data_IF_946973344587
#
_entry.id   IF_946973344587
#
_cell.length_a   1.000
_cell.length_b   1.000
_cell.length_c   1.000
_cell.angle_alpha   90.00
_cell.angle_beta   90.00
_cell.angle_gamma   90.00
#
_symmetry.space_group_name_H-M   'P 1'
#
loop_
_entity.id
_entity.type
_entity.pdbx_description
1 polymer ?
#
# COMPACT_ATOMS: atom_id res chain seq x y z
N UNK A 1 7.71 35.86 11.36
CA UNK A 1 8.41 34.76 10.68
C UNK A 1 7.61 34.60 9.24
N UNK A 2 8.12 35.69 8.25
CA UNK A 2 7.71 35.99 7.03
C UNK A 2 7.94 34.94 6.11
N UNK A 3 6.92 34.02 5.20
CA UNK A 3 7.20 33.50 4.14
C UNK A 3 6.36 33.89 2.75
N UNK A 4 6.93 35.20 2.53
CA UNK A 4 6.80 35.66 1.03
C UNK A 4 8.08 35.51 0.19
N UNK A 5 8.38 34.89 -0.04
CA UNK A 5 9.32 34.25 -1.44
C UNK A 5 9.17 32.45 -1.20
N UNK A 6 8.77 32.46 -2.91
CA UNK A 6 9.44 31.42 -3.52
C UNK A 6 7.99 29.90 -4.19
N UNK A 7 6.79 30.56 -4.57
CA UNK A 7 5.96 29.78 -5.31
C UNK A 7 5.28 30.75 -6.67
N UNK A 8 5.81 31.28 -7.68
CA UNK A 8 5.87 31.70 -9.06
C UNK A 8 5.10 30.22 -9.37
N UNK A 9 3.89 29.79 -9.37
CA UNK A 9 3.26 28.73 -10.12
C UNK A 9 2.20 28.45 -9.62
N UNK A 10 0.95 28.86 -10.70
CA UNK A 10 -0.05 28.14 -11.53
C UNK A 10 -1.39 28.10 -9.80
N UNK A 11 -1.63 29.56 -9.06
CA UNK A 11 -2.60 29.58 -8.03
C UNK A 11 -3.88 29.05 -9.43
N UNK A 12 -4.80 28.20 -9.39
CA UNK A 12 -6.25 27.93 -9.92
C UNK A 12 -6.67 29.20 -8.50
N UNK A 13 -6.91 29.99 -9.63
CA UNK A 13 -8.28 31.58 -8.82
C UNK A 13 -9.47 30.81 -7.86
N UNK A 14 -9.25 30.84 -6.98
CA UNK A 14 -10.45 31.18 -6.19
C UNK A 14 -10.37 32.48 -5.16
N UNK A 15 -11.45 33.12 -6.23
CA UNK A 15 -11.24 34.53 -5.98
C UNK A 15 -12.79 34.03 -4.38
N UNK A 16 -11.92 34.91 -3.47
CA UNK A 16 -12.40 35.49 -2.63
C UNK A 16 -13.13 36.75 -2.61
N UNK A 17 -14.42 36.76 -3.16
CA UNK A 17 -14.81 38.30 -3.05
C UNK A 17 -15.08 39.15 -1.28
N UNK A 18 -14.44 39.86 -1.32
CA UNK A 18 -14.47 41.07 0.27
C UNK A 18 -15.09 42.01 0.17
N UNK A 19 -16.29 42.35 0.25
CA UNK A 19 -16.52 43.62 -0.35
C UNK A 19 -17.15 44.80 0.79
N UNK A 20 -15.80 45.50 0.98
CA UNK A 20 -15.72 46.48 2.28
C UNK A 20 -16.88 47.53 2.10
N UNK A 21 -17.73 47.74 2.94
CA UNK A 21 -18.09 48.78 3.06
C UNK A 21 -17.94 49.75 3.90
N UNK A 22 -17.50 51.04 3.33
CA UNK A 22 -17.26 51.86 4.59
C UNK A 22 -15.75 52.93 3.67
N UNK A 23 -15.13 54.00 4.65
CA UNK A 23 -14.24 54.78 4.56
C UNK A 23 -13.02 54.12 5.14
N UNK A 24 -12.31 53.72 4.24
CA UNK A 24 -11.07 53.06 4.56
C UNK A 24 -9.82 54.42 4.71
N UNK A 25 -9.35 54.58 5.81
CA UNK A 25 -8.18 54.95 6.13
C UNK A 25 -6.97 54.58 5.66
N UNK A 26 -6.04 55.23 4.32
CA UNK A 26 -4.77 53.85 4.33
C UNK A 26 -3.48 54.60 5.26
N UNK A 27 -3.09 53.68 5.10
CA UNK A 27 -2.78 52.13 4.62
C UNK A 27 -3.15 51.20 5.54
N UNK A 28 -4.35 51.08 5.44
CA UNK A 28 -4.78 49.51 6.71
C UNK A 28 -4.21 48.24 5.30
N UNK A 29 -3.68 47.05 6.11
CA UNK A 29 -3.05 46.33 5.84
C UNK A 29 -4.41 45.09 5.81
N UNK A 30 -4.53 44.71 4.85
CA UNK A 30 -5.22 43.69 4.98
C UNK A 30 -4.38 42.19 4.69
N UNK A 31 -4.67 41.28 5.77
CA UNK A 31 -3.94 39.63 5.59
C UNK A 31 -4.67 38.69 5.35
N UNK A 32 -4.53 37.98 3.93
CA UNK A 32 -5.46 37.07 4.12
C UNK A 32 -5.05 35.85 4.94
N UNK A 33 -5.76 34.70 5.37
CA UNK A 33 -5.81 33.76 6.51
C UNK A 33 -5.86 32.40 5.46
N UNK A 34 -5.55 31.63 5.61
CA UNK A 34 -5.52 30.53 4.67
C UNK A 34 -5.31 29.16 5.44
N UNK A 35 -6.58 28.04 5.81
CA UNK A 35 -6.72 27.39 6.43
C UNK A 35 -6.23 25.89 4.83
N UNK A 36 -4.77 25.39 5.62
CA UNK A 36 -4.48 24.09 4.59
C UNK A 36 -5.86 22.30 4.78
N UNK A 37 -5.97 22.48 3.35
CA UNK A 37 -7.05 21.23 3.45
C UNK A 37 -6.05 20.03 3.54
N UNK A 38 -6.49 19.21 4.37
CA UNK A 38 -5.66 17.83 4.40
C UNK A 38 -6.52 16.85 3.91
N UNK A 39 -5.65 16.09 3.20
CA UNK A 39 -6.52 14.87 2.42
C UNK A 39 -5.64 13.58 2.65
N UNK A 40 -6.36 12.76 3.04
CA UNK A 40 -6.32 10.92 2.58
C UNK A 40 -5.53 10.27 1.82
N UNK A 41 -4.65 9.57 2.54
CA UNK A 41 -4.46 8.07 1.71
C UNK A 41 -4.82 6.92 2.19
N UNK A 42 -5.00 5.96 1.41
CA UNK A 42 -5.66 4.37 1.76
C UNK A 42 -4.78 3.53 1.06
N UNK A 43 -4.27 2.95 1.50
CA UNK A 43 -3.33 1.44 0.95
C UNK A 43 -4.50 -0.26 1.03
N UNK A 44 -5.01 0.01 -0.01
CA UNK A 44 -5.33 -1.71 -0.39
C UNK A 44 -4.43 -2.01 -0.86
N UNK A 45 -3.98 -3.23 0.30
CA UNK A 45 -2.91 -4.30 0.12
C UNK A 45 -2.94 -5.77 -0.20
N UNK A 46 -4.35 -5.90 -0.14
CA UNK A 46 -4.70 -7.54 -0.17
C UNK A 46 -4.34 -8.17 0.55
N UNK A 47 -4.11 -8.13 1.77
CA UNK A 47 -3.39 -8.89 2.73
C UNK A 47 -2.16 -8.77 2.88
N UNK A 48 -0.71 -7.95 1.97
CA UNK A 48 -0.17 -7.65 2.21
C UNK A 48 0.31 -6.63 3.23
N UNK A 49 1.98 -6.32 3.76
CA UNK A 49 2.04 -5.16 4.42
C UNK A 49 3.11 -4.01 4.59
N UNK A 50 2.46 -3.07 4.54
CA UNK A 50 2.77 -1.93 4.18
C UNK A 50 4.23 -1.29 4.20
N UNK A 51 4.69 -0.58 3.63
CA UNK A 51 6.20 0.04 3.86
C UNK A 51 6.12 0.39 5.11
N UNK A 52 7.33 0.98 5.19
CA UNK A 52 7.93 1.24 7.11
C UNK A 52 7.44 2.76 6.30
N UNK A 53 6.93 3.79 7.17
CA UNK A 53 6.04 5.03 7.24
C UNK A 53 5.55 5.82 5.74
N UNK A 54 4.95 4.98 5.67
CA UNK A 54 3.66 4.76 4.37
C UNK A 54 2.62 6.44 4.74
N UNK A 55 2.72 7.13 4.57
CA UNK A 55 2.05 8.19 4.76
C UNK A 55 0.01 8.48 4.27
N UNK A 56 0.09 8.80 5.61
CA UNK A 56 -1.46 7.79 5.45
C UNK A 56 -2.40 9.72 5.30
N UNK A 57 -2.06 10.56 4.79
CA UNK A 57 -2.53 12.18 4.39
C UNK A 57 -1.60 13.13 4.09
N UNK A 58 -1.95 13.92 3.20
CA UNK A 58 -1.07 15.18 2.40
C UNK A 58 -1.73 16.19 2.15
N UNK A 59 -0.53 17.32 2.02
CA UNK A 59 -1.89 18.78 1.88
C UNK A 59 -1.33 19.44 0.63
N UNK A 60 -2.41 20.46 0.05
CA UNK A 60 -1.29 20.65 -1.48
C UNK A 60 -0.04 21.00 -1.42
N UNK A 61 0.47 21.63 -0.31
CA UNK A 61 2.18 22.26 -0.23
C UNK A 61 2.80 20.81 0.25
N UNK A 62 2.19 19.94 0.72
CA UNK A 62 3.34 18.70 1.06
C UNK A 62 4.11 18.18 -0.10
N UNK A 63 5.37 18.37 -0.09
CA UNK A 63 6.35 18.14 -1.11
C UNK A 63 6.08 16.54 -1.83
N UNK A 64 6.70 15.79 -2.60
CA UNK A 64 6.04 14.85 -3.81
C UNK A 64 6.32 13.72 -2.95
N UNK A 65 5.84 12.94 -2.77
CA UNK A 65 5.84 11.36 -1.86
C UNK A 65 5.85 10.83 -3.21
N UNK A 66 6.89 10.17 -2.83
CA UNK A 66 7.62 8.91 -3.84
C UNK A 66 7.21 7.76 -2.96
N UNK A 67 5.95 6.39 -3.26
CA UNK A 67 5.57 5.66 -3.03
C UNK A 67 6.60 4.49 -2.85
N UNK A 68 6.59 3.63 -1.17
CA UNK A 68 7.49 2.54 -1.30
C UNK A 68 6.99 1.45 -1.39
N UNK A 69 7.84 0.10 -1.64
CA UNK A 69 7.20 -0.95 -1.92
C UNK A 69 6.65 -1.84 -0.54
N UNK A 70 5.30 -2.34 -0.82
CA UNK A 70 5.29 -3.27 0.27
C UNK A 70 5.90 -4.33 0.23
N UNK A 71 5.35 -5.45 1.47
CA UNK A 71 5.51 -6.89 0.97
C UNK A 71 4.37 -7.80 1.01
N UNK A 72 4.71 -9.44 0.71
CA UNK A 72 3.12 -10.09 0.47
C UNK A 72 4.26 -11.22 0.53
N UNK A 73 3.93 -12.52 1.54
CA UNK A 73 4.85 -13.61 1.75
C UNK A 73 4.22 -14.40 0.87
N UNK A 74 4.86 -14.97 -0.22
CA UNK A 74 4.91 -15.54 -1.48
C UNK A 74 4.19 -15.03 -2.79
N UNK A 75 4.61 -13.91 -2.30
CA UNK A 75 4.08 -12.69 -3.55
C UNK A 75 5.52 -11.32 -4.25
N UNK A 76 5.69 -11.31 -5.20
CA UNK A 76 6.20 -9.65 -5.57
C UNK A 76 5.39 -8.41 -6.08
N UNK A 77 5.38 -7.59 -5.59
CA UNK A 77 4.94 -6.45 -5.76
C UNK A 77 5.30 -5.48 -7.13
N UNK A 78 3.76 -5.79 -7.96
CA UNK A 78 3.99 -5.28 -9.30
C UNK A 78 3.72 -3.60 -9.20
N UNK A 79 3.42 -3.27 -8.35
CA UNK A 79 2.95 -1.39 -8.56
C UNK A 79 1.84 -1.11 -7.79
N UNK A 80 2.09 0.32 -7.36
CA UNK A 80 0.58 0.59 -7.13
C UNK A 80 -0.58 1.30 -8.25
N UNK A 81 -1.81 0.87 -7.98
CA UNK A 81 -2.96 1.50 -9.05
C UNK A 81 -3.90 2.61 -8.48
N UNK A 82 -4.66 2.81 -9.23
CA UNK A 82 -5.59 3.78 -8.93
C UNK A 82 -6.89 2.96 -8.61
N UNK A 83 -6.99 1.74 -9.12
CA UNK A 83 -8.68 1.15 -8.70
C UNK A 83 -8.34 -0.52 -9.07
N UNK A 84 -8.73 -0.87 -8.03
CA UNK A 84 -8.77 -2.46 -7.80
C UNK A 84 -8.52 -3.25 -8.71
N UNK A 85 -9.66 -3.11 -9.81
CA UNK A 85 -9.21 -4.15 -10.90
C UNK A 85 -9.59 -3.01 -12.31
N UNK A 86 -8.21 -3.03 -13.29
CA UNK A 86 -7.66 -1.94 -14.42
C UNK A 86 -6.78 -0.80 -13.84
N UNK A 87 -7.06 0.38 -14.59
CA UNK A 87 -6.79 1.64 -14.17
C UNK A 87 -5.45 2.31 -14.49
N UNK A 88 -4.54 2.68 -13.89
CA UNK A 88 -3.46 3.40 -14.24
C UNK A 88 -2.10 3.05 -13.00
N UNK A 89 -0.57 2.70 -13.43
CA UNK A 89 0.09 2.80 -12.44
C UNK A 89 0.27 3.97 -12.44
N UNK A 90 0.50 4.01 -10.84
CA UNK A 90 0.76 4.86 -9.40
C UNK A 90 2.15 4.79 -8.79
N UNK A 91 2.51 6.12 -9.19
CA UNK A 91 3.96 5.90 -8.33
C UNK A 91 4.32 6.89 -7.51
N UNK A 92 3.49 8.32 -7.52
CA UNK A 92 3.70 9.54 -6.79
C UNK A 92 2.85 10.59 -6.26
N UNK A 93 2.66 10.57 -5.39
CA UNK A 93 1.49 12.29 -5.14
C UNK A 93 2.82 13.08 -5.38
N UNK A 94 2.37 14.22 -6.47
CA UNK A 94 3.10 14.89 -7.01
C UNK A 94 2.58 16.43 -5.96
N UNK A 95 3.59 16.96 -5.68
CA UNK A 95 3.23 18.09 -4.96
C UNK A 95 2.17 19.47 -5.50
N UNK A 96 1.20 20.00 -4.90
CA UNK A 96 -0.25 20.28 -5.93
C UNK A 96 -1.24 19.52 -5.72
N UNK A 97 -0.99 18.10 -5.42
CA UNK A 97 -2.31 17.34 -5.57
C UNK A 97 -2.97 17.78 -4.67
N UNK A 98 -4.60 17.19 -5.07
CA UNK A 98 -5.66 17.47 -4.13
C UNK A 98 -6.93 16.13 -4.20
N UNK A 99 -7.85 16.03 -3.16
CA UNK A 99 -8.35 14.88 -3.25
C UNK A 99 -7.71 13.61 -2.43
N UNK A 100 -8.80 13.09 -1.64
CA UNK A 100 -8.33 12.29 -1.20
C UNK A 100 -8.13 10.69 -2.47
N UNK A 101 -7.00 9.80 -1.73
CA UNK A 101 -6.27 8.72 -2.75
C UNK A 101 -6.63 7.59 -2.35
N UNK A 102 -6.87 6.47 -2.87
CA UNK A 102 -6.84 5.22 -3.06
C UNK A 102 -6.09 4.07 -3.73
N UNK A 103 -5.34 3.95 -3.32
CA UNK A 103 -3.46 3.39 -3.68
C UNK A 103 -4.00 1.35 -3.49
N UNK A 104 -4.21 0.53 -5.01
CA UNK A 104 -4.15 -0.61 -4.79
C UNK A 104 -2.99 -1.36 -4.92
N UNK A 105 -2.57 -1.87 -4.02
CA UNK A 105 -1.24 -2.66 -4.40
C UNK A 105 -1.52 -4.15 -5.45
N UNK A 106 -0.50 -4.11 -6.52
CA UNK A 106 -0.93 -5.42 -7.17
C UNK A 106 0.34 -6.42 -6.93
N UNK A 107 0.00 -7.82 -7.09
CA UNK A 107 0.89 -8.86 -6.52
C UNK A 107 1.17 -9.77 -7.96
N UNK A 108 1.86 -10.41 -8.19
CA UNK A 108 2.59 -11.72 -8.89
C UNK A 108 2.82 -12.52 -7.96
N UNK A 109 2.08 -13.94 -8.12
CA UNK A 109 2.40 -14.94 -7.14
C UNK A 109 4.02 -15.63 -7.39
N UNK A 110 4.62 -15.57 -6.68
CA UNK A 110 6.02 -16.53 -6.79
C UNK A 110 5.80 -17.72 -6.67
N UNK A 111 6.42 -18.00 -8.04
CA UNK A 111 6.71 -19.61 -8.69
C UNK A 111 7.65 -20.31 -7.25
N UNK A 112 8.70 -19.63 -6.46
CA UNK A 112 9.59 -20.64 -5.68
C UNK A 112 9.11 -20.08 -4.09
N UNK A 113 8.08 -20.07 -3.58
CA UNK A 113 7.78 -19.88 -2.45
C UNK A 113 7.79 -21.31 -1.89
N UNK A 114 8.81 -21.19 -0.54
CA UNK A 114 9.07 -22.36 0.18
C UNK A 114 8.02 -23.27 0.40
N UNK A 115 7.16 -23.87 0.64
CA UNK A 115 6.23 -24.99 2.07
C UNK A 115 6.66 -26.27 2.53
N UNK A 116 6.16 -26.56 3.69
CA UNK A 116 6.45 -27.68 4.13
C UNK A 116 5.00 -28.78 3.89
N UNK A 117 5.78 -29.68 3.44
CA UNK A 117 4.64 -31.02 3.46
C UNK A 117 4.62 -31.60 4.65
N UNK A 118 3.65 -31.81 5.75
CA UNK A 118 3.62 -32.71 6.52
C UNK A 118 2.62 -34.31 6.43
N UNK A 119 3.03 -35.14 6.17
CA UNK A 119 2.11 -36.79 6.15
C UNK A 119 1.69 -37.24 7.42
N UNK A 120 0.78 -37.29 7.68
CA UNK A 120 0.39 -38.11 8.85
C UNK A 120 -0.72 -39.29 8.54
N UNK A 121 -0.11 -40.50 9.35
CA UNK A 121 -0.42 -41.67 9.56
C UNK A 121 -1.54 -42.14 9.99
N UNK A 122 -2.53 -42.74 9.99
CA UNK A 122 -3.51 -42.97 11.00
C UNK A 122 -3.00 -43.88 11.65
N UNK A 123 -3.57 -43.78 12.97
CA UNK A 123 -2.72 -44.77 13.79
C UNK A 123 -3.92 -46.42 14.08
N UNK A 124 -3.19 -47.54 14.20
CA UNK A 124 -3.46 -48.92 13.98
C UNK A 124 -4.78 -48.84 15.40
N UNK A 125 -4.11 -48.47 16.62
CA UNK A 125 -5.01 -48.77 17.89
C UNK A 125 -5.97 -47.60 18.16
N UNK A 126 -6.18 -46.80 17.44
CA UNK A 126 -7.19 -45.47 17.91
C UNK A 126 -7.62 -44.39 16.35
N UNK A 127 -8.33 -43.86 16.72
CA UNK A 127 -8.64 -42.95 15.69
C UNK A 127 -7.89 -41.58 15.41
N UNK A 128 -6.78 -41.28 16.12
CA UNK A 128 -5.76 -40.66 16.07
C UNK A 128 -4.84 -40.70 14.40
N UNK A 129 -3.74 -39.66 14.45
CA UNK A 129 -3.04 -39.63 13.61
C UNK A 129 -1.45 -39.16 13.98
N UNK A 130 -0.25 -39.97 13.41
CA UNK A 130 1.07 -39.60 13.69
C UNK A 130 1.75 -39.34 12.63
N UNK A 131 2.35 -38.07 12.99
CA UNK A 131 2.81 -37.47 12.00
C UNK A 131 4.04 -38.39 11.36
N UNK A 132 4.04 -38.92 10.28
CA UNK A 132 5.24 -39.85 9.53
C UNK A 132 6.62 -39.17 9.41
N UNK A 133 7.95 -39.73 10.39
CA UNK A 133 8.82 -38.29 10.28
C UNK A 133 9.55 -38.82 8.70
N UNK A 134 9.72 -39.33 8.06
CA UNK A 134 9.83 -39.52 6.85
C UNK A 134 9.54 -38.52 5.53
N UNK A 135 9.17 -37.41 5.90
CA UNK A 135 9.35 -36.03 4.83
C UNK A 135 9.23 -34.98 5.02
N UNK A 136 10.35 -34.59 5.80
CA UNK A 136 11.13 -33.00 5.80
C UNK A 136 11.70 -32.71 4.25
N UNK A 137 10.55 -32.62 3.23
CA UNK A 137 10.95 -31.85 1.92
C UNK A 137 11.25 -30.29 2.28
N UNK A 138 12.20 -29.99 2.91
CA UNK A 138 12.35 -28.93 2.74
C UNK A 138 12.63 -28.28 1.44
N UNK A 139 11.82 -27.49 1.04
CA UNK A 139 12.39 -26.14 -0.41
C UNK A 139 11.78 -26.88 -1.62
N UNK A 140 10.53 -27.40 -1.97
CA UNK A 140 9.42 -27.78 -3.22
C UNK A 140 9.55 -26.05 -3.26
N UNK A 141 8.85 -25.78 -4.39
CA UNK A 141 8.67 -24.27 -5.44
C UNK A 141 6.69 -24.98 -5.05
N UNK A 142 6.03 -24.13 -5.60
CA UNK A 142 4.96 -23.85 -5.91
C UNK A 142 4.81 -24.55 -7.20
N UNK A 143 3.76 -25.25 -7.24
CA UNK A 143 3.61 -26.21 -8.53
C UNK A 143 4.37 -27.60 -8.93
N UNK A 144 5.38 -27.90 -7.88
CA UNK A 144 6.14 -29.10 -7.88
C UNK A 144 5.30 -30.74 -7.76
N UNK A 145 5.44 -31.36 -7.79
CA UNK A 145 4.94 -32.94 -7.80
C UNK A 145 5.56 -33.96 -7.10
N UNK A 146 4.88 -34.06 -5.92
CA UNK A 146 5.66 -35.24 -4.68
C UNK A 146 4.84 -36.58 -5.42
N UNK A 147 5.76 -37.22 -5.74
CA UNK A 147 6.01 -38.63 -5.77
C UNK A 147 6.00 -39.03 -4.96
N UNK A 148 4.86 -40.08 -3.87
CA UNK A 148 5.05 -40.64 -2.75
C UNK A 148 5.44 -42.26 -2.89
N UNK A 149 7.38 -42.58 -2.97
CA UNK A 149 7.59 -44.02 -3.40
C UNK A 149 7.43 -44.29 -1.65
N UNK A 150 6.66 -45.51 -2.22
CA UNK A 150 6.74 -46.37 -0.76
C UNK A 150 5.45 -46.05 0.33
N UNK A 151 4.55 -46.43 -0.08
CA UNK A 151 3.39 -47.26 0.49
C UNK A 151 3.54 -48.57 1.41
N UNK A 152 4.45 -48.96 2.30
CA UNK A 152 4.45 -49.81 2.75
C UNK A 152 3.24 -50.55 3.63
N UNK A 153 1.92 -50.97 3.46
CA UNK A 153 0.83 -51.55 4.45
C UNK A 153 1.87 -52.22 5.05
N UNK A 154 2.48 -52.13 6.51
CA UNK A 154 2.70 -53.25 7.19
C UNK A 154 0.84 -54.05 7.81
N UNK A 155 1.01 -55.23 7.51
CA UNK A 155 0.00 -55.75 8.15
C UNK A 155 0.35 -56.60 8.89
#
# INVERSE_FOLDING_TARGET
MDISSEYGGLFGLISSEATITGYVTPPAALYARWNLVTYSISYELDGGTNYQDAPTSYTVVTETIVLGTPTKNGYTFVGWYDAAAGGNKFTQITKGSTGDITLYARWTANTDTPYTVKHYQQNIEDNGYTLNPSSFISSEFTNASITLTGLSVAM
#
